data_IF_824779505958
#
_entry.id   IF_824779505958
#
_cell.length_a   1.000
_cell.length_b   1.000
_cell.length_c   1.000
_cell.angle_alpha   90.00
_cell.angle_beta   90.00
_cell.angle_gamma   90.00
#
_symmetry.space_group_name_H-M   'P 1'
#
loop_
_entity.id
_entity.type
_entity.pdbx_description
1 polymer ?
#
# COMPACT_ATOMS: atom_id res chain seq x y z
N UNK A 1 -8.80 12.52 12.57
CA UNK A 1 -7.72 11.87 12.08
C UNK A 1 -7.95 10.84 11.84
N UNK A 2 -7.43 10.22 11.06
CA UNK A 2 -7.67 8.85 10.24
C UNK A 2 -6.49 8.32 9.66
N UNK A 3 -6.05 6.65 9.70
CA UNK A 3 -5.08 6.49 9.31
C UNK A 3 -5.04 5.51 8.22
N UNK A 4 -4.28 5.64 7.16
CA UNK A 4 -5.13 4.82 5.98
C UNK A 4 -3.26 4.29 5.55
N UNK A 5 -3.27 2.77 5.68
CA UNK A 5 -2.76 1.48 4.91
C UNK A 5 -2.94 1.32 3.52
N UNK A 6 -2.26 1.50 2.65
CA UNK A 6 -2.26 0.56 1.52
C UNK A 6 -1.37 -0.12 0.98
N UNK A 7 -1.79 -1.57 0.93
CA UNK A 7 -0.91 -2.07 -0.11
C UNK A 7 -0.85 -2.38 -1.35
N UNK A 8 0.21 -2.31 -2.10
CA UNK A 8 -0.25 -1.92 -3.75
C UNK A 8 0.87 -2.98 -4.31
N UNK A 9 0.62 -2.83 -5.90
CA UNK A 9 1.83 -3.96 -6.52
C UNK A 9 3.06 -2.62 -6.33
N UNK A 10 4.29 -3.34 -6.65
CA UNK A 10 5.19 -1.99 -6.37
C UNK A 10 5.52 -0.94 -7.66
N UNK A 11 5.00 -1.61 -8.85
CA UNK A 11 4.63 -1.35 -9.92
C UNK A 11 3.80 0.11 -10.33
N UNK A 12 2.91 0.22 -9.38
CA UNK A 12 1.89 0.89 -9.32
C UNK A 12 2.34 2.11 -8.44
N UNK A 13 3.76 2.05 -7.45
CA UNK A 13 3.79 3.16 -6.56
C UNK A 13 3.70 4.39 -7.11
N UNK A 14 4.78 4.54 -8.13
CA UNK A 14 4.90 5.98 -8.85
C UNK A 14 3.39 6.80 -8.84
N UNK A 15 3.07 6.08 -9.81
CA UNK A 15 1.00 6.61 -10.21
C UNK A 15 0.14 6.78 -9.47
N UNK A 16 0.32 5.83 -8.20
CA UNK A 16 -0.38 6.27 -6.93
C UNK A 16 0.10 7.21 -6.17
N UNK A 17 1.44 7.59 -5.73
CA UNK A 17 1.58 8.88 -5.29
C UNK A 17 1.35 10.03 -6.23
N UNK A 18 1.53 10.24 -7.77
CA UNK A 18 1.42 11.02 -8.15
C UNK A 18 -0.17 11.51 -8.00
N UNK A 19 -1.30 10.44 -8.04
CA UNK A 19 -2.71 10.46 -7.99
C UNK A 19 -3.23 11.02 -6.67
N UNK A 20 -2.62 10.04 -5.20
CA UNK A 20 -2.53 11.25 -4.28
C UNK A 20 -2.64 12.77 -3.81
N UNK A 21 -0.55 13.03 -4.55
CA UNK A 21 -0.89 14.37 -4.69
C UNK A 21 -1.86 15.30 -5.65
N UNK A 22 -2.26 14.50 -6.57
CA UNK A 22 -3.17 16.18 -7.30
C UNK A 22 -4.47 15.47 -6.49
N UNK A 23 -5.28 14.69 -6.13
CA UNK A 23 -5.85 14.33 -5.01
C UNK A 23 -5.47 15.30 -3.59
N UNK A 24 -5.17 16.14 -3.09
CA UNK A 24 -4.32 16.72 -2.28
C UNK A 24 -3.98 16.38 -0.99
N UNK A 25 -3.27 15.24 -0.97
CA UNK A 25 -2.00 14.81 0.05
C UNK A 25 -1.15 14.20 -0.41
N UNK A 26 -0.18 15.35 -0.15
CA UNK A 26 1.41 14.99 -0.54
C UNK A 26 2.42 14.22 0.58
N UNK A 27 1.86 14.50 1.50
CA UNK A 27 2.55 13.66 2.64
C UNK A 27 2.37 11.88 2.66
N UNK A 28 3.58 11.17 2.38
CA UNK A 28 2.86 9.65 1.87
C UNK A 28 4.05 9.34 2.72
N UNK A 29 4.23 7.94 3.63
CA UNK A 29 5.21 7.43 3.80
C UNK A 29 5.29 5.83 3.12
N UNK A 30 5.81 5.63 2.84
CA UNK A 30 6.19 4.50 1.74
C UNK A 30 7.24 3.88 2.10
N UNK A 31 7.00 2.13 2.31
CA UNK A 31 7.73 1.07 2.73
C UNK A 31 7.76 -0.02 1.92
N UNK A 32 8.86 -0.97 1.23
CA UNK A 32 8.84 -1.92 0.81
C UNK A 32 8.39 -3.13 1.59
N UNK A 33 7.54 -4.25 1.30
CA UNK A 33 7.07 -4.98 2.65
C UNK A 33 6.95 -6.26 1.47
N UNK A 34 6.77 -7.36 2.26
CA UNK A 34 6.42 -8.76 1.60
C UNK A 34 4.80 -9.21 2.16
N UNK A 35 3.88 -9.49 1.31
CA UNK A 35 2.82 -10.18 1.66
C UNK A 35 1.95 -11.17 1.22
N UNK A 36 1.50 -12.17 1.70
CA UNK A 36 0.59 -13.00 1.43
C UNK A 36 -0.54 -13.23 0.93
N UNK A 37 -1.29 -13.14 0.04
CA UNK A 37 -3.18 -12.81 -0.16
C UNK A 37 -3.29 -14.63 -0.19
N UNK A 38 -4.86 -14.39 -0.44
CA UNK A 38 -5.18 -15.51 -0.96
C UNK A 38 -5.42 -16.64 -2.02
N UNK A 39 -4.21 -16.21 -2.76
CA UNK A 39 -3.61 -16.31 -3.98
C UNK A 39 -2.35 -17.15 -3.64
N UNK A 40 -1.67 -17.15 -2.16
CA UNK A 40 -0.92 -17.80 -1.55
C UNK A 40 1.06 -17.71 -2.72
N UNK A 41 0.67 -16.40 -2.96
CA UNK A 41 1.78 -16.40 -3.82
C UNK A 41 1.94 -16.52 -5.19
N UNK A 42 2.65 -16.57 -6.16
CA UNK A 42 2.84 -16.98 -7.10
C UNK A 42 3.55 -18.77 -7.35
N UNK A 43 2.95 -19.20 -8.26
CA UNK A 43 3.43 -20.93 -8.76
C UNK A 43 4.36 -20.58 -10.25
N UNK A 44 5.34 -20.83 -10.07
CA UNK A 44 5.92 -21.34 -11.61
C UNK A 44 6.87 -22.03 -11.46
N UNK A 45 7.02 -22.84 -12.67
CA UNK A 45 8.24 -24.15 -13.11
C UNK A 45 9.21 -23.63 -12.78
N UNK A 46 9.77 -24.52 -12.05
CA UNK A 46 11.67 -24.40 -12.04
C UNK A 46 12.17 -25.69 -12.11
N UNK A 47 13.19 -25.50 -13.18
CA UNK A 47 14.30 -26.71 -13.49
C UNK A 47 15.14 -26.76 -11.76
N UNK A 48 15.22 -27.75 -11.44
CA UNK A 48 16.49 -27.49 -9.86
C UNK A 48 17.16 -27.68 -10.83
N UNK A 49 18.42 -27.46 -10.47
CA UNK A 49 19.98 -27.67 -11.13
C UNK A 49 20.24 -28.72 -11.42
N UNK A 50 19.64 -29.72 -10.81
CA UNK A 50 20.18 -31.15 -10.90
C UNK A 50 19.00 -32.41 -10.75
N UNK A 51 17.68 -31.50 -11.74
CA UNK A 51 16.45 -32.65 -11.71
C UNK A 51 16.23 -31.80 -13.32
N UNK A 52 16.01 -33.41 -13.85
CA UNK A 52 15.41 -33.05 -15.23
C UNK A 52 13.60 -32.48 -14.90
N UNK A 53 13.66 -32.98 -14.06
CA UNK A 53 11.99 -32.82 -13.91
C UNK A 53 11.59 -31.58 -13.54
N UNK A 54 10.81 -30.68 -14.08
CA UNK A 54 10.17 -29.56 -13.57
C UNK A 54 9.49 -29.41 -12.15
N UNK A 55 9.98 -28.33 -11.75
CA UNK A 55 9.08 -28.20 -9.96
C UNK A 55 8.88 -27.29 -10.05
N UNK A 56 7.33 -27.14 -9.53
CA UNK A 56 6.52 -25.98 -9.29
C UNK A 56 7.29 -25.45 -7.94
N UNK A 57 7.30 -24.00 -8.12
CA UNK A 57 7.86 -23.05 -6.71
C UNK A 57 6.68 -22.50 -6.01
N UNK A 58 6.60 -22.52 -4.72
CA UNK A 58 5.66 -21.39 -4.17
C UNK A 58 5.89 -20.18 -3.76
N UNK A 59 5.72 -19.46 -4.58
CA UNK A 59 6.19 -17.69 -3.65
C UNK A 59 5.24 -17.86 -2.17
N UNK A 60 5.83 -17.94 -1.63
CA UNK A 60 5.06 -17.44 0.22
C UNK A 60 4.28 -16.15 -0.20
N UNK A 61 5.36 -15.53 -0.63
CA UNK A 61 5.04 -13.97 0.03
C UNK A 61 6.10 -13.05 -1.34
N UNK A 62 4.66 -11.93 -1.73
CA UNK A 62 5.25 -11.39 -2.86
C UNK A 62 5.55 -9.59 -2.70
N UNK A 63 6.64 -9.07 -3.18
CA UNK A 63 6.73 -7.63 -2.62
C UNK A 63 5.61 -6.97 -3.48
N UNK A 64 5.51 -6.21 -1.95
CA UNK A 64 4.30 -5.28 -2.18
C UNK A 64 4.83 -3.42 -1.81
N UNK A 65 4.15 -2.54 -2.05
CA UNK A 65 4.58 -1.54 -1.29
C UNK A 65 3.39 -0.81 -0.34
N UNK A 66 3.88 -0.42 0.72
CA UNK A 66 2.78 -0.16 2.24
C UNK A 66 2.82 1.55 1.75
N UNK A 67 1.61 1.98 1.29
CA UNK A 67 1.67 3.40 1.33
C UNK A 67 1.13 3.55 2.60
N UNK A 68 1.61 4.95 3.69
CA UNK A 68 0.78 4.76 4.87
C UNK A 68 0.39 6.41 4.86
N UNK A 69 -0.41 6.85 5.08
CA UNK A 69 -1.10 8.15 4.90
C UNK A 69 -1.66 8.52 6.82
N UNK A 70 -1.96 9.91 7.14
CA UNK A 70 -2.36 10.09 8.41
C UNK A 70 -3.44 11.46 7.56
N UNK A 71 -4.65 12.11 8.07
CA UNK A 71 -5.07 12.77 7.07
C UNK A 71 -6.43 12.98 8.10
N UNK A 72 -7.53 14.27 7.73
CA UNK A 72 -8.43 14.43 8.54
C UNK A 72 -9.14 13.62 7.68
N UNK A 73 -10.42 13.43 8.53
CA UNK A 73 -11.50 12.52 8.32
C UNK A 73 -12.46 12.90 6.88
N UNK A 74 -12.45 13.92 6.88
CA UNK A 74 -13.16 14.34 5.18
C UNK A 74 -12.17 13.57 4.12
N UNK A 75 -10.90 13.68 3.87
CA UNK A 75 -9.95 12.88 3.11
C UNK A 75 -9.94 11.70 2.91
N UNK A 76 -10.51 11.15 3.64
CA UNK A 76 -10.54 9.28 3.62
C UNK A 76 -11.26 8.87 2.33
N UNK A 77 -12.43 9.47 2.65
CA UNK A 77 -13.40 8.90 1.43
C UNK A 77 -12.60 9.12 -0.21
N UNK A 78 -12.31 10.41 -0.84
CA UNK A 78 -11.84 10.81 -1.51
C UNK A 78 -10.16 9.95 -1.66
N UNK A 79 -9.57 9.37 -1.19
CA UNK A 79 -8.58 8.77 -1.18
C UNK A 79 -8.41 7.73 -1.12
N UNK A 80 -9.21 6.94 -0.42
CA UNK A 80 -9.71 5.56 -0.56
C UNK A 80 -10.48 5.43 -2.07
N UNK A 81 -11.21 6.16 -2.55
CA UNK A 81 -11.09 6.21 -3.96
C UNK A 81 -10.30 6.70 -4.89
N UNK A 82 -9.59 6.98 -5.02
CA UNK A 82 -8.33 7.34 -6.05
C UNK A 82 -7.70 6.27 -5.43
N UNK A 83 -7.24 5.69 -4.67
CA UNK A 83 -6.17 4.28 -4.47
C UNK A 83 -6.93 3.09 -5.30
N UNK A 84 -8.35 3.23 -4.96
CA UNK A 84 -8.92 1.95 -5.82
C UNK A 84 -8.91 2.48 -7.07
N UNK A 85 -9.20 3.54 -7.67
CA UNK A 85 -9.19 3.52 -9.50
C UNK A 85 -7.77 3.67 -9.23
N UNK A 86 -6.84 3.60 -9.01
CA UNK A 86 -5.30 3.30 -9.53
C UNK A 86 -5.03 2.04 -9.67
N UNK A 87 -5.44 1.63 -8.71
CA UNK A 87 -4.77 0.04 -8.46
C UNK A 87 -6.08 -0.91 -8.78
N UNK A 88 -6.90 -0.63 -9.27
CA UNK A 88 -7.91 -1.70 -9.19
C UNK A 88 -7.85 -2.60 -10.94
N UNK A 89 -7.18 -3.55 -10.83
CA UNK A 89 -7.40 -4.61 -12.02
C UNK A 89 -8.78 -5.62 -12.40
N UNK A 90 -8.91 -5.68 -11.32
CA UNK A 90 -9.65 -6.95 -10.84
C UNK A 90 -9.34 -8.63 -11.14
N UNK A 91 -7.91 -8.56 -10.78
CA UNK A 91 -6.82 -9.58 -10.46
C UNK A 91 -6.17 -9.69 -9.34
N UNK A 92 -6.11 -10.73 -9.20
CA UNK A 92 -5.59 -10.99 -7.49
C UNK A 92 -4.19 -10.60 -7.26
N UNK A 93 -4.40 -10.07 -6.16
CA UNK A 93 -3.06 -8.56 -6.32
C UNK A 93 -2.83 -7.64 -6.07
N UNK A 94 -4.19 -6.77 -6.35
CA UNK A 94 -4.45 -5.51 -6.70
C UNK A 94 -3.90 -4.96 -5.29
N UNK A 95 -4.07 -5.67 -4.32
CA UNK A 95 -4.02 -4.88 -2.82
C UNK A 95 -5.24 -4.85 -1.69
N UNK A 96 -4.67 -4.27 -0.85
CA UNK A 96 -5.86 -3.63 0.26
C UNK A 96 -5.60 -2.53 0.84
N UNK A 97 -6.47 -1.46 1.29
CA UNK A 97 -6.85 -0.26 1.97
C UNK A 97 -7.36 -0.94 3.19
N UNK A 98 -6.40 -0.56 4.42
CA UNK A 98 -7.14 -0.61 5.87
C UNK A 98 -7.10 1.15 6.17
N UNK A 99 -7.97 1.08 7.03
CA UNK A 99 -8.82 2.42 7.36
C UNK A 99 -8.69 2.17 8.98
N UNK A 100 -8.16 2.89 9.86
CA UNK A 100 -8.14 2.90 11.29
C UNK A 100 -7.80 4.79 11.76
N UNK A 101 -9.08 4.77 12.93
CA UNK A 101 -8.97 5.77 13.63
C UNK A 101 -7.38 6.65 14.42
N UNK A 102 -7.01 7.55 14.10
CA UNK A 102 -5.82 7.80 15.24
C UNK A 102 -6.29 9.28 15.77
N UNK A 103 -5.85 8.51 17.50
CA UNK A 103 -6.23 9.48 18.27
C UNK A 103 -5.22 10.64 17.97
N UNK A 104 -4.33 10.75 18.19
CA UNK A 104 -3.24 12.26 18.14
C UNK A 104 -1.81 11.84 17.35
N UNK A 105 -1.89 13.47 17.04
CA UNK A 105 -0.59 13.55 15.87
C UNK A 105 0.26 14.52 16.66
N UNK A 106 1.23 14.50 16.67
CA UNK A 106 2.64 15.80 16.65
C UNK A 106 3.20 15.79 15.79
N UNK A 107 3.30 16.77 15.98
CA UNK A 107 4.27 17.33 15.17
C UNK A 107 5.95 17.79 15.63
N UNK A 108 6.96 16.97 15.33
CA UNK A 108 8.21 16.63 16.36
C UNK A 108 8.92 18.42 16.29
N UNK A 109 9.01 18.83 15.07
CA UNK A 109 9.57 19.98 14.84
C UNK A 109 8.50 21.13 15.96
N UNK A 110 7.90 21.47 15.77
CA UNK A 110 7.07 22.17 16.23
C UNK A 110 6.53 21.90 17.38
N UNK A 111 6.15 20.89 17.88
CA UNK A 111 5.11 20.43 18.97
C UNK A 111 3.84 20.90 18.79
N UNK A 112 3.57 21.05 17.37
CA UNK A 112 2.16 20.95 17.19
C UNK A 112 1.21 20.05 16.90
N UNK A 113 0.14 20.05 17.59
CA UNK A 113 -0.81 18.78 18.10
C UNK A 113 -2.02 18.48 17.60
N UNK A 114 -2.53 17.36 16.78
CA UNK A 114 -3.50 17.56 16.26
C UNK A 114 -3.74 17.33 14.94
N UNK A 115 -4.84 18.22 13.95
CA UNK A 115 -4.87 18.25 12.77
C UNK A 115 -4.10 19.51 11.99
N UNK A 116 -3.30 20.39 13.17
CA UNK A 116 -2.53 21.52 12.68
C UNK A 116 -0.91 20.51 12.59
N UNK A 117 -0.89 19.64 12.74
CA UNK A 117 0.13 18.72 12.93
C UNK A 117 0.42 18.11 11.69
N UNK A 118 -0.86 17.54 10.82
CA UNK A 118 -0.93 17.27 9.42
C UNK A 118 -0.65 18.00 8.30
N UNK A 119 -0.33 19.45 8.40
CA UNK A 119 -0.48 20.45 7.06
C UNK A 119 1.01 20.21 7.21
#
# INVERSE_FOLDING_TARGET
MTEIYALIRPGKDRETKLALSKAGCQAVTSVRVRGRGKQRGLRYSALASDSETPQFVVMNYLPKKMLYLVVNDAMVKPLVQTLIRVNQTGQHGDGKIFVAKLNESYRIRTNEKGEGSLR
#
